data_IF_659015108918
#
_entry.id   IF_659015108918
#
_cell.length_a   1.000
_cell.length_b   1.000
_cell.length_c   1.000
_cell.angle_alpha   90.00
_cell.angle_beta   90.00
_cell.angle_gamma   90.00
#
_symmetry.space_group_name_H-M   'P 1'
#
loop_
_entity.id
_entity.type
_entity.pdbx_description
1 polymer ?
#
# COMPACT_ATOMS: atom_id res chain seq x y z
N UNK A 1 18.60 -33.09 -17.81
CA UNK A 1 19.16 -32.34 -16.50
C UNK A 1 18.17 -32.16 -15.90
N UNK A 2 17.37 -31.57 -15.07
CA UNK A 2 16.50 -30.98 -14.15
C UNK A 2 16.89 -29.16 -14.17
N UNK A 3 16.13 -28.35 -13.48
CA UNK A 3 16.43 -27.15 -13.27
C UNK A 3 17.15 -27.25 -11.57
N UNK A 4 18.18 -26.00 -11.48
CA UNK A 4 18.94 -26.33 -9.97
C UNK A 4 17.78 -25.28 -9.06
N UNK A 5 17.84 -25.98 -7.68
CA UNK A 5 17.39 -25.55 -6.66
C UNK A 5 16.91 -24.23 -6.66
N UNK A 6 17.79 -23.07 -6.76
CA UNK A 6 17.65 -21.97 -6.68
C UNK A 6 17.20 -21.02 -7.94
N UNK A 7 16.85 -21.99 -9.39
CA UNK A 7 16.26 -21.28 -10.08
C UNK A 7 14.40 -21.83 -10.37
N UNK A 8 13.99 -22.73 -9.19
CA UNK A 8 12.51 -22.78 -9.52
C UNK A 8 11.85 -22.16 -9.67
N UNK A 9 12.12 -20.91 -9.77
CA UNK A 9 10.79 -19.62 -9.76
C UNK A 9 11.09 -18.97 -11.02
N UNK A 10 12.27 -19.35 -12.22
CA UNK A 10 12.45 -19.16 -13.90
C UNK A 10 11.10 -19.40 -13.81
N UNK A 11 10.14 -20.40 -13.91
CA UNK A 11 9.51 -21.33 -14.53
C UNK A 11 7.83 -20.12 -15.17
N UNK A 12 7.70 -18.91 -14.36
CA UNK A 12 6.72 -17.96 -14.26
C UNK A 12 7.00 -17.08 -15.23
N UNK A 13 8.93 -16.42 -15.77
CA UNK A 13 9.14 -15.81 -16.17
C UNK A 13 7.93 -14.92 -17.73
N UNK A 14 7.98 -16.07 -17.97
CA UNK A 14 6.64 -15.77 -19.56
C UNK A 14 5.40 -15.93 -19.46
N UNK A 15 5.20 -16.55 -18.00
CA UNK A 15 3.94 -16.83 -17.95
C UNK A 15 2.79 -15.73 -16.85
N UNK A 16 2.73 -14.66 -17.75
CA UNK A 16 2.07 -13.30 -16.66
C UNK A 16 1.04 -14.09 -15.93
N UNK A 17 -0.24 -14.96 -16.37
CA UNK A 17 -1.29 -15.65 -15.07
C UNK A 17 -0.42 -16.00 -14.15
N UNK A 18 0.50 -17.27 -14.41
CA UNK A 18 0.96 -17.58 -12.58
C UNK A 18 1.75 -16.80 -12.29
N UNK A 19 2.83 -15.72 -12.99
CA UNK A 19 3.53 -14.38 -12.27
C UNK A 19 2.51 -13.45 -11.53
N UNK A 20 1.25 -13.35 -11.78
CA UNK A 20 0.60 -12.84 -11.20
C UNK A 20 -0.68 -13.61 -9.74
N UNK A 21 -0.48 -14.61 -10.15
CA UNK A 21 -1.00 -15.63 -8.98
C UNK A 21 -0.05 -15.41 -7.78
N UNK A 22 1.38 -15.73 -8.44
CA UNK A 22 2.56 -15.62 -6.66
C UNK A 22 2.72 -14.34 -6.17
N UNK A 23 2.43 -12.94 -7.27
CA UNK A 23 2.63 -11.78 -6.45
C UNK A 23 1.14 -11.71 -5.44
N UNK A 24 -0.28 -11.96 -6.27
CA UNK A 24 -1.25 -12.29 -4.79
C UNK A 24 -1.07 -13.17 -4.09
N UNK A 25 -0.50 -13.98 -4.01
CA UNK A 25 0.30 -15.34 -3.03
C UNK A 25 0.98 -14.57 -1.96
N UNK A 26 2.33 -14.05 -2.38
CA UNK A 26 3.13 -13.09 -1.44
C UNK A 26 2.44 -12.06 -0.82
N UNK A 27 1.45 -11.38 -1.66
CA UNK A 27 0.47 -10.22 -0.79
C UNK A 27 -0.57 -10.73 0.10
N UNK A 28 -0.64 -12.03 -0.03
CA UNK A 28 -1.83 -12.60 0.94
C UNK A 28 -0.71 -13.40 1.95
N UNK A 29 0.42 -13.53 1.96
CA UNK A 29 1.37 -13.91 3.36
C UNK A 29 1.57 -12.61 3.87
N UNK A 30 2.19 -11.65 3.38
CA UNK A 30 2.74 -10.20 4.46
C UNK A 30 1.46 -9.45 4.70
N UNK A 31 -0.11 -9.87 4.23
CA UNK A 31 -1.09 -9.17 4.87
C UNK A 31 -1.23 -9.68 6.00
N UNK A 32 -0.99 -11.68 6.08
CA UNK A 32 -1.41 -12.34 7.29
C UNK A 32 -0.19 -12.37 8.28
N UNK A 33 0.69 -11.97 7.60
CA UNK A 33 2.14 -11.69 8.57
C UNK A 33 1.65 -10.43 9.86
N UNK A 34 1.18 -9.55 8.79
CA UNK A 34 1.02 -8.02 9.81
C UNK A 34 -0.27 -7.96 10.63
N UNK A 35 -0.71 -9.08 10.06
CA UNK A 35 -2.02 -9.72 11.14
C UNK A 35 -1.72 -10.21 12.41
N UNK A 36 -1.16 -11.28 12.18
CA UNK A 36 -0.75 -12.26 13.40
C UNK A 36 0.44 -11.47 14.26
N UNK A 37 1.70 -10.35 13.34
CA UNK A 37 2.33 -9.89 14.33
C UNK A 37 1.63 -8.92 15.38
N UNK A 38 0.50 -8.05 14.53
CA UNK A 38 -0.40 -7.10 15.19
C UNK A 38 -1.13 -8.16 16.03
N UNK A 39 -1.60 -8.89 16.10
CA UNK A 39 -2.61 -10.22 16.85
C UNK A 39 -1.52 -10.62 18.20
N UNK A 40 -0.45 -10.54 18.18
CA UNK A 40 0.67 -11.07 19.03
C UNK A 40 0.82 -9.76 20.20
N UNK A 41 1.30 -9.08 19.40
CA UNK A 41 1.66 -7.72 20.23
C UNK A 41 0.63 -7.54 21.02
N UNK A 42 -0.83 -7.55 20.55
CA UNK A 42 -2.10 -6.96 21.22
C UNK A 42 -2.50 -8.18 22.55
N UNK A 43 -1.55 -9.24 22.44
CA UNK A 43 -1.74 -10.48 23.68
C UNK A 43 -0.75 -10.62 24.47
N UNK A 44 0.05 -9.59 24.26
CA UNK A 44 1.09 -9.29 25.05
C UNK A 44 1.15 -8.05 25.89
N UNK A 45 0.53 -7.35 25.19
CA UNK A 45 0.23 -5.34 25.70
C UNK A 45 -0.57 -5.33 26.68
N UNK A 46 0.02 -4.94 27.65
CA UNK A 46 -0.46 -4.20 28.97
C UNK A 46 -0.74 -2.53 29.04
N UNK A 47 -2.02 -2.22 28.52
CA UNK A 47 -2.13 -0.65 28.23
C UNK A 47 -2.82 -0.12 29.54
N UNK A 48 -2.27 -0.55 31.05
CA UNK A 48 -2.16 0.25 32.09
C UNK A 48 -1.60 1.65 32.80
N UNK A 49 -0.34 1.84 32.06
CA UNK A 49 0.67 3.28 31.91
C UNK A 49 1.20 3.57 30.67
N UNK A 50 0.53 4.49 30.28
CA UNK A 50 1.13 5.02 29.11
C UNK A 50 2.22 6.23 29.45
N UNK A 51 2.38 6.66 30.76
CA UNK A 51 3.20 7.25 30.91
C UNK A 51 4.89 6.78 31.59
N UNK A 52 4.88 5.95 32.04
CA UNK A 52 5.19 4.28 32.62
C UNK A 52 6.26 3.38 31.77
N UNK A 53 5.05 3.26 30.88
CA UNK A 53 5.48 1.96 29.91
C UNK A 53 4.60 2.07 28.71
N UNK A 54 5.44 3.28 28.18
CA UNK A 54 4.78 4.07 26.89
C UNK A 54 4.33 2.92 25.46
N UNK A 55 3.32 2.72 25.19
CA UNK A 55 3.01 2.34 23.60
C UNK A 55 1.54 3.10 23.48
N UNK A 56 1.53 4.09 22.06
CA UNK A 56 0.89 4.95 22.13
C UNK A 56 -0.88 4.28 21.77
N UNK A 57 -1.87 4.97 22.58
CA UNK A 57 -3.25 3.91 22.64
C UNK A 57 -4.26 5.02 21.99
N UNK A 58 -4.59 4.91 21.16
CA UNK A 58 -6.31 5.62 20.67
C UNK A 58 -7.07 4.87 21.08
N UNK A 59 -7.88 5.90 21.91
CA UNK A 59 -9.36 5.67 22.17
C UNK A 59 -10.39 5.66 21.35
N UNK A 60 -11.51 4.77 21.48
CA UNK A 60 -12.51 4.81 20.91
C UNK A 60 -12.58 5.16 19.17
N UNK A 61 -12.19 3.86 18.32
CA UNK A 61 -12.14 3.87 16.96
C UNK A 61 -13.26 3.10 16.39
N UNK A 62 -14.14 2.20 17.21
CA UNK A 62 -15.09 1.96 16.74
C UNK A 62 -14.46 0.35 16.01
N UNK A 63 -15.25 0.43 14.54
CA UNK A 63 -14.80 -0.67 13.94
C UNK A 63 -13.40 -0.38 12.69
N UNK A 64 -13.01 0.37 13.28
CA UNK A 64 -11.10 0.41 13.05
C UNK A 64 -10.55 0.72 13.93
N UNK A 65 -10.99 -0.54 15.15
CA UNK A 65 -9.60 -0.31 16.41
C UNK A 65 -8.42 -1.63 15.73
N UNK A 66 -7.59 -1.35 17.08
CA UNK A 66 -6.62 -2.73 16.51
C UNK A 66 -6.80 -4.18 16.61
N UNK A 67 -7.93 -4.10 17.00
CA UNK A 67 -8.89 -5.86 16.74
C UNK A 67 -9.24 -5.78 15.26
N UNK A 68 -9.98 -4.25 14.75
CA UNK A 68 -10.77 -4.72 13.73
C UNK A 68 -10.20 -4.48 12.54
N UNK A 69 -8.50 -4.02 12.27
CA UNK A 69 -7.29 -3.87 11.34
C UNK A 69 -6.93 -4.85 11.66
N UNK A 70 -6.78 -5.85 12.56
CA UNK A 70 -6.32 -7.49 12.35
C UNK A 70 -7.27 -8.16 12.04
N UNK A 71 -8.42 -7.76 12.06
CA UNK A 71 -9.99 -8.86 11.38
C UNK A 71 -9.88 -8.54 9.80
N UNK A 72 -9.77 -7.10 9.52
CA UNK A 72 -9.56 -6.90 8.34
C UNK A 72 -8.16 -7.57 7.32
N UNK A 73 -7.58 -7.20 8.16
CA UNK A 73 -5.78 -8.09 7.65
C UNK A 73 -6.13 -9.36 7.54
N UNK A 74 -6.50 -10.43 7.92
CA UNK A 74 -7.02 -11.89 8.51
C UNK A 74 -8.14 -12.11 6.82
N UNK A 75 -9.10 -11.53 6.66
CA UNK A 75 -10.23 -11.39 5.81
C UNK A 75 -9.49 -11.34 4.31
N UNK A 76 -8.63 -10.08 4.22
CA UNK A 76 -8.12 -9.52 2.98
C UNK A 76 -7.02 -10.91 3.13
N UNK A 77 -6.16 -11.32 3.64
CA UNK A 77 -5.28 -12.37 3.46
C UNK A 77 -6.23 -13.58 2.59
N UNK A 78 -7.14 -14.11 3.31
CA UNK A 78 -7.77 -15.07 2.66
C UNK A 78 -8.68 -14.59 1.84
N UNK A 79 -9.11 -13.65 0.99
CA UNK A 79 -9.59 -13.84 0.39
C UNK A 79 -8.64 -13.50 -1.29
N UNK A 80 -7.65 -13.07 -1.42
CA UNK A 80 -6.24 -13.20 -1.85
C UNK A 80 -5.64 -14.15 -2.36
N UNK A 81 -5.61 -15.46 -0.85
CA UNK A 81 -4.96 -16.60 -0.65
C UNK A 81 -6.52 -17.15 -1.99
N UNK A 82 -7.45 -17.31 -1.90
CA UNK A 82 -8.61 -17.87 -2.47
C UNK A 82 -8.21 -17.37 -4.23
N UNK A 83 -7.99 -16.06 -4.70
CA UNK A 83 -7.90 -15.27 -5.79
C UNK A 83 -6.25 -15.77 -6.76
N UNK A 84 -5.61 -16.13 -5.35
CA UNK A 84 -4.15 -16.88 -5.70
C UNK A 84 -4.44 -18.27 -6.65
N UNK A 85 -4.97 -18.70 -5.89
CA UNK A 85 -5.29 -20.20 -6.44
C UNK A 85 -6.06 -20.31 -7.83
N UNK A 86 -7.16 -19.40 -7.82
CA UNK A 86 -7.84 -18.97 -8.95
C UNK A 86 -7.39 -18.58 -10.57
N UNK A 87 -6.12 -17.39 -10.09
CA UNK A 87 -5.50 -17.32 -11.47
C UNK A 87 -4.33 -18.24 -11.59
N UNK A 88 -4.00 -19.15 -10.68
CA UNK A 88 -3.19 -20.52 -11.19
C UNK A 88 -3.98 -21.08 -11.56
N UNK A 89 -5.20 -21.40 -11.84
CA UNK A 89 -5.37 -22.58 -12.10
C UNK A 89 -6.20 -22.21 -13.87
N UNK A 90 -6.90 -20.84 -13.53
CA UNK A 90 -7.24 -20.45 -14.97
C UNK A 90 -6.08 -19.28 -15.37
N UNK A 91 -4.87 -19.81 -15.53
CA UNK A 91 -4.04 -19.07 -16.39
C UNK A 91 -3.83 -18.46 -17.72
N UNK A 92 -4.23 -19.42 -18.54
CA UNK A 92 -4.79 -19.15 -19.77
C UNK A 92 -5.62 -18.25 -20.32
N UNK A 93 -5.74 -16.98 -20.19
CA UNK A 93 -6.31 -15.96 -20.36
C UNK A 93 -6.39 -14.88 -21.24
N UNK A 94 -7.35 -15.00 -22.38
CA UNK A 94 -6.71 -14.26 -23.73
C UNK A 94 -6.65 -12.88 -23.84
N UNK A 95 -6.33 -12.51 -22.38
CA UNK A 95 -6.11 -11.01 -22.28
C UNK A 95 -4.38 -10.83 -22.34
N UNK A 96 -3.73 -11.65 -21.71
CA UNK A 96 -2.21 -12.25 -21.68
C UNK A 96 -1.69 -12.79 -23.10
N UNK A 97 -2.70 -12.65 -24.33
CA UNK A 97 -2.29 -13.17 -25.43
C UNK A 97 -2.02 -12.23 -26.52
N UNK A 98 -1.18 -12.06 -27.01
CA UNK A 98 -1.33 -11.00 -28.67
C UNK A 98 -2.12 -12.19 -29.27
N UNK A 99 -3.08 -11.40 -30.01
CA UNK A 99 -3.86 -11.23 -31.14
C UNK A 99 -3.36 -11.87 -32.19
N UNK A 100 -2.01 -11.34 -32.48
CA UNK A 100 -1.51 -11.56 -33.42
C UNK A 100 -0.47 -12.90 -33.79
N UNK A 101 0.36 -13.48 -32.46
CA UNK A 101 1.41 -14.15 -32.15
C UNK A 101 0.63 -15.35 -31.12
N UNK A 102 -0.33 -15.14 -30.68
CA UNK A 102 -0.95 -16.39 -29.73
C UNK A 102 -0.20 -16.33 -28.64
N UNK A 103 1.07 -15.33 -28.62
CA UNK A 103 1.89 -15.76 -27.58
C UNK A 103 1.35 -14.49 -26.22
N UNK A 104 2.17 -14.78 -24.85
CA UNK A 104 2.22 -13.90 -23.79
C UNK A 104 2.68 -12.75 -24.36
N UNK A 105 1.94 -11.87 -23.64
CA UNK A 105 2.73 -10.13 -24.33
C UNK A 105 2.45 -9.36 -22.85
N UNK A 106 3.17 -8.72 -22.38
CA UNK A 106 2.61 -7.35 -21.55
C UNK A 106 3.12 -5.93 -22.22
N UNK A 107 2.56 -5.24 -22.49
CA UNK A 107 2.79 -3.85 -22.31
C UNK A 107 2.99 -2.90 -20.97
N UNK A 108 4.25 -3.41 -20.72
CA UNK A 108 5.19 -2.88 -19.90
C UNK A 108 5.06 -0.98 -19.84
N UNK A 109 5.04 -0.15 -21.15
CA UNK A 109 5.33 0.82 -20.54
C UNK A 109 3.55 1.52 -20.30
N UNK A 110 2.61 0.81 -21.13
CA UNK A 110 1.00 1.04 -20.52
C UNK A 110 1.09 0.76 -18.90
N UNK A 111 1.46 -0.72 -18.67
CA UNK A 111 0.87 -0.91 -17.34
C UNK A 111 1.74 0.03 -16.34
N UNK A 112 2.99 0.31 -16.75
CA UNK A 112 3.83 1.55 -15.78
C UNK A 112 2.66 2.52 -15.48
N UNK A 113 2.22 3.10 -16.51
CA UNK A 113 1.39 4.31 -16.75
C UNK A 113 0.00 4.33 -15.84
N UNK A 114 -0.28 3.11 -16.06
CA UNK A 114 -1.94 2.80 -14.99
C UNK A 114 -1.25 2.66 -13.50
N UNK A 115 -0.07 1.88 -13.40
CA UNK A 115 0.23 2.22 -11.81
C UNK A 115 0.59 3.17 -11.47
N UNK A 116 1.22 4.52 -12.08
CA UNK A 116 1.63 5.36 -11.77
C UNK A 116 0.07 6.10 -11.53
N UNK A 117 -0.19 6.61 -12.70
CA UNK A 117 -1.41 6.84 -12.40
C UNK A 117 -2.45 6.76 -11.28
N UNK A 118 -2.31 5.55 -10.88
CA UNK A 118 -3.53 4.74 -9.57
C UNK A 118 -2.29 5.47 -8.46
N UNK A 119 -0.86 5.04 -8.10
CA UNK A 119 -0.38 5.80 -7.50
C UNK A 119 -0.42 6.99 -6.91
N UNK A 120 -0.58 7.92 -8.35
CA UNK A 120 -0.99 9.30 -7.86
C UNK A 120 -2.18 9.69 -7.21
N UNK A 121 -3.34 9.01 -7.79
CA UNK A 121 -4.23 9.67 -7.07
C UNK A 121 -4.42 8.92 -5.47
N UNK A 122 -3.96 7.58 -5.14
CA UNK A 122 -3.75 7.19 -3.88
C UNK A 122 -2.89 8.55 -2.97
N UNK A 123 -1.58 8.31 -3.78
CA UNK A 123 -0.99 9.39 -2.38
C UNK A 123 -1.39 11.15 -2.89
N UNK A 124 -2.37 11.28 -3.52
CA UNK A 124 -2.99 13.04 -3.63
C UNK A 124 -4.17 12.57 -2.49
N UNK A 125 -4.87 11.53 -2.50
CA UNK A 125 -5.89 11.67 -1.87
C UNK A 125 -5.39 11.01 -0.20
N UNK A 126 -4.55 10.56 0.00
CA UNK A 126 -3.82 10.51 1.33
C UNK A 126 -3.73 11.68 1.93
N UNK A 127 -3.06 12.24 0.95
CA UNK A 127 -2.70 13.98 1.57
C UNK A 127 -3.76 14.55 1.57
N UNK A 128 -4.45 14.58 0.69
CA UNK A 128 -5.59 15.92 0.79
C UNK A 128 -6.84 15.37 2.14
N UNK A 129 -6.78 14.37 2.12
CA UNK A 129 -8.52 13.80 2.90
C UNK A 129 -7.87 13.32 4.46
N UNK A 130 -6.46 12.53 4.11
CA UNK A 130 -6.12 11.42 5.15
C UNK A 130 -5.77 12.44 6.30
N UNK A 131 -4.62 13.28 5.69
CA UNK A 131 -3.37 13.68 6.62
C UNK A 131 -4.37 15.12 6.78
N UNK A 132 -4.85 15.60 6.24
CA UNK A 132 -5.41 16.93 6.48
C UNK A 132 -6.53 16.51 7.85
N UNK A 133 -7.44 15.63 7.61
CA UNK A 133 -8.75 15.68 8.56
C UNK A 133 -9.96 15.88 8.14
N UNK A 134 -9.70 16.24 6.30
CA UNK A 134 -10.80 16.58 5.87
C UNK A 134 -11.93 15.97 5.73
N UNK A 135 -11.24 14.35 5.50
CA UNK A 135 -12.40 13.35 5.71
C UNK A 135 -11.12 12.34 6.44
N UNK A 136 -10.56 11.92 6.81
CA UNK A 136 -9.97 10.89 7.56
C UNK A 136 -9.43 11.23 8.90
N UNK A 137 -9.03 10.33 9.81
CA UNK A 137 -9.05 9.91 10.98
C UNK A 137 -7.41 11.26 11.35
N UNK A 138 -7.08 11.27 10.35
CA UNK A 138 -5.63 12.47 10.55
C UNK A 138 -4.45 11.76 11.32
N UNK A 139 -3.23 12.28 11.40
CA UNK A 139 -2.37 11.60 11.37
C UNK A 139 -1.25 12.15 13.26
N UNK A 140 -0.93 11.30 13.83
CA UNK A 140 -0.15 11.26 14.85
C UNK A 140 0.70 13.00 15.25
N UNK A 141 0.90 14.02 15.72
CA UNK A 141 1.53 14.98 15.96
C UNK A 141 2.07 14.66 17.38
N UNK A 142 3.40 15.03 17.11
CA UNK A 142 4.13 15.37 18.51
C UNK A 142 4.29 16.52 19.13
N UNK A 143 4.57 16.84 19.91
CA UNK A 143 4.81 18.32 21.07
C UNK A 143 6.33 18.00 21.04
N UNK A 144 7.09 18.86 21.11
CA UNK A 144 8.46 19.38 20.98
C UNK A 144 9.38 18.56 22.12
N UNK A 145 8.70 18.08 23.01
CA UNK A 145 8.83 17.15 24.06
C UNK A 145 8.32 16.12 23.74
N UNK A 146 7.83 15.65 23.69
CA UNK A 146 7.14 14.83 23.46
C UNK A 146 5.86 13.80 24.57
N UNK A 147 5.19 14.78 25.27
CA UNK A 147 4.35 14.87 26.76
C UNK A 147 2.55 14.92 26.23
N UNK A 148 2.18 15.74 25.81
CA UNK A 148 1.04 16.04 24.83
C UNK A 148 0.76 15.83 23.32
N UNK A 149 1.18 14.68 22.88
CA UNK A 149 1.21 14.10 21.45
C UNK A 149 -0.14 13.56 21.67
N UNK A 150 -0.85 13.83 20.39
CA UNK A 150 -2.06 13.60 19.61
C UNK A 150 -2.57 13.35 18.33
N UNK A 151 -3.32 12.54 17.88
CA UNK A 151 -4.08 12.35 16.79
C UNK A 151 -4.63 13.71 16.32
N UNK A 152 -3.97 14.41 15.39
CA UNK A 152 -4.50 15.64 14.99
C UNK A 152 -4.72 16.04 13.48
N UNK A 153 -5.33 17.04 12.81
CA UNK A 153 -4.91 17.56 11.54
C UNK A 153 -4.15 18.21 11.25
N UNK A 154 -3.13 18.21 10.34
CA UNK A 154 -2.44 19.12 9.62
C UNK A 154 -2.48 19.48 8.42
N UNK A 155 -2.56 21.00 8.70
CA UNK A 155 -2.88 21.78 7.93
C UNK A 155 -1.62 21.61 6.67
N UNK A 156 -1.57 21.44 5.41
CA UNK A 156 -0.17 21.60 4.74
C UNK A 156 0.38 22.71 4.51
N UNK A 157 1.72 22.99 4.31
CA UNK A 157 2.46 24.24 4.31
C UNK A 157 3.62 23.91 3.16
N UNK A 158 3.27 25.35 2.58
CA UNK A 158 3.49 25.98 1.33
C UNK A 158 4.65 26.23 0.84
N UNK A 159 5.42 27.10 1.95
CA UNK A 159 6.31 27.60 2.34
C UNK A 159 7.93 26.63 2.55
N UNK A 160 9.15 27.77 2.66
CA UNK A 160 10.27 26.74 2.84
C UNK A 160 10.25 25.94 3.86
N UNK A 161 9.58 26.29 5.36
CA UNK A 161 9.51 25.39 6.34
C UNK A 161 8.83 24.35 6.08
N UNK A 162 8.21 23.50 4.43
CA UNK A 162 7.16 22.14 4.45
C UNK A 162 8.38 21.20 4.44
N UNK A 163 9.63 21.93 3.97
CA UNK A 163 10.97 21.55 3.77
C UNK A 163 11.67 20.95 5.38
N UNK A 164 11.40 21.58 6.28
CA UNK A 164 11.66 21.16 7.83
C UNK A 164 11.24 20.00 7.76
N UNK A 165 11.96 19.00 8.48
CA UNK A 165 11.72 17.17 8.57
C UNK A 165 10.88 17.29 10.38
N UNK A 166 10.82 18.49 10.91
CA UNK A 166 10.00 18.77 12.31
C UNK A 166 8.68 19.30 11.87
N UNK A 167 8.00 19.75 10.77
CA UNK A 167 7.41 20.70 10.35
C UNK A 167 5.78 19.76 9.38
N UNK A 168 5.32 19.37 10.11
CA UNK A 168 4.18 18.37 9.90
C UNK A 168 3.93 18.77 8.53
N UNK A 169 3.03 19.68 8.34
CA UNK A 169 2.92 20.36 7.37
C UNK A 169 3.24 20.48 5.88
N UNK A 170 4.54 20.18 5.83
CA UNK A 170 5.37 19.31 4.75
C UNK A 170 4.88 17.65 4.23
N UNK A 171 4.51 17.19 5.14
CA UNK A 171 3.82 15.55 4.89
C UNK A 171 2.36 15.79 4.03
N UNK A 172 2.04 16.86 4.44
CA UNK A 172 0.63 16.54 3.63
C UNK A 172 0.55 17.54 2.30
N UNK A 173 1.99 18.65 2.09
CA UNK A 173 2.14 19.22 1.03
C UNK A 173 2.80 18.35 -0.39
N UNK A 174 3.88 17.55 0.80
CA UNK A 174 4.59 16.96 -0.26
C UNK A 174 3.43 15.69 -1.16
N UNK A 175 2.34 15.32 -0.20
CA UNK A 175 1.72 14.55 -0.88
C UNK A 175 0.42 14.84 -1.81
N UNK A 176 0.12 15.88 -2.06
CA UNK A 176 -0.79 17.22 -2.74
C UNK A 176 0.02 17.01 -3.75
N UNK A 177 1.28 17.62 -3.77
CA UNK A 177 2.17 17.89 -4.52
C UNK A 177 2.43 16.58 -5.83
N UNK A 178 3.40 15.61 -4.61
CA UNK A 178 3.48 14.47 -5.67
C UNK A 178 2.84 13.67 -6.15
N UNK A 179 1.40 13.53 -5.40
CA UNK A 179 0.36 12.86 -6.12
C UNK A 179 -0.40 13.72 -7.34
N UNK A 180 -0.50 14.98 -7.62
CA UNK A 180 -1.12 15.97 -8.04
C UNK A 180 -0.32 15.47 -9.53
N UNK A 181 1.69 15.42 -9.44
CA UNK A 181 2.49 15.09 -10.33
C UNK A 181 2.73 13.97 -10.81
N UNK A 182 2.47 12.73 -10.04
CA UNK A 182 2.11 11.71 -10.44
C UNK A 182 0.75 10.95 -11.24
N UNK A 183 0.03 12.03 -11.14
CA UNK A 183 -1.25 11.60 -12.10
C UNK A 183 -1.26 12.38 -13.38
N UNK A 184 -0.10 13.42 -13.59
CA UNK A 184 -0.11 14.15 -14.78
C UNK A 184 1.22 13.13 -15.70
N UNK A 185 2.01 12.87 -14.61
CA UNK A 185 3.12 11.69 -15.49
C UNK A 185 2.44 10.46 -15.89
N UNK A 186 1.68 9.91 -15.01
CA UNK A 186 0.67 8.74 -15.54
C UNK A 186 -0.11 8.88 -16.73
N UNK A 187 -0.69 9.94 -16.73
CA UNK A 187 -1.62 10.11 -18.03
C UNK A 187 -0.60 10.45 -18.96
N UNK A 188 0.68 11.23 -18.96
CA UNK A 188 1.84 11.02 -19.78
C UNK A 188 2.26 9.64 -20.71
N UNK A 189 2.20 8.94 -19.34
CA UNK A 189 2.97 7.55 -19.66
C UNK A 189 2.03 7.07 -20.71
N UNK A 190 0.72 6.86 -20.44
CA UNK A 190 -0.88 6.39 -20.95
C UNK A 190 -0.79 7.27 -22.18
N UNK A 191 -0.63 8.31 -22.54
CA UNK A 191 -0.45 9.45 -23.96
C UNK A 191 0.94 8.80 -25.00
N UNK A 192 1.88 8.84 -24.73
CA UNK A 192 3.41 8.87 -25.01
C UNK A 192 3.35 7.38 -25.53
N UNK A 193 4.33 6.93 -26.51
CA UNK A 193 4.86 5.49 -26.77
C UNK A 193 6.61 6.03 -26.22
N UNK A 194 7.05 5.07 -25.55
CA UNK A 194 8.66 5.27 -25.50
C UNK A 194 9.51 5.21 -27.17
N UNK A 195 10.30 6.04 -27.53
CA UNK A 195 11.00 6.26 -28.53
C UNK A 195 11.49 5.09 -29.02
#
# INVERSE_FOLDING_TARGET
>A
MGLPGYRVHTVVLNDPSHLLSIHIMHTALVAGWASLMALYELAIFYPSDSVLDPMGTITNLHIWSYEGVVGAHIVFSGFYFLVAIWHWVYWDLEIFCDERTGKPSLNLPKIFGIYLFLSGVACFGFGAFYVTGLYGPRIWVPDPYGLTDKVQPVNPTWGVEGFDPFVQGGISSHHIVAGTLGILAGLFHLSVHSP
#
